data_IF_680441048287
#
_entry.id   IF_680441048287
#
_cell.length_a   1.000
_cell.length_b   1.000
_cell.length_c   1.000
_cell.angle_alpha   90.00
_cell.angle_beta   90.00
_cell.angle_gamma   90.00
#
_symmetry.space_group_name_H-M   'P 1'
#
loop_
_entity.id
_entity.type
_entity.pdbx_description
1 polymer ?
#
# COMPACT_ATOMS: atom_id res chain seq x y z
N UNK A 1 -5.59 2.95 -9.09
CA UNK A 1 -5.01 4.08 -7.90
C UNK A 1 -4.17 3.60 -7.16
N UNK A 2 -3.17 3.72 -6.51
CA UNK A 2 -2.30 2.62 -5.57
C UNK A 2 -2.17 3.06 -4.68
N UNK A 3 -1.85 1.96 -3.22
CA UNK A 3 -1.24 3.02 -1.78
C UNK A 3 -0.57 3.63 -1.93
N UNK A 4 0.87 4.05 -2.45
CA UNK A 4 1.27 4.87 -2.08
C UNK A 4 0.62 6.43 -2.94
N UNK A 5 0.17 6.42 -3.81
CA UNK A 5 -0.71 7.04 -4.10
C UNK A 5 -1.74 8.04 -3.50
N UNK A 6 -2.85 7.40 -2.63
CA UNK A 6 -3.63 7.93 -1.76
C UNK A 6 -2.61 8.48 -0.53
N UNK A 7 -1.33 7.81 0.43
CA UNK A 7 -0.66 8.40 1.04
C UNK A 7 -0.40 9.53 0.27
N UNK A 8 0.44 9.55 -0.56
CA UNK A 8 0.89 10.71 -0.98
C UNK A 8 0.17 11.97 -1.32
N UNK A 9 -0.80 11.99 -2.16
CA UNK A 9 -1.51 12.91 -2.19
C UNK A 9 -2.77 13.16 -0.48
N UNK A 10 -2.60 12.68 0.46
CA UNK A 10 -3.15 13.29 1.84
C UNK A 10 -1.88 13.96 2.13
N UNK A 11 -0.62 13.60 2.45
CA UNK A 11 0.21 14.46 2.66
C UNK A 11 0.90 15.65 1.78
N UNK A 12 0.22 15.72 0.69
CA UNK A 12 0.63 16.72 -0.69
C UNK A 12 2.01 16.67 -1.26
N UNK A 13 2.20 15.55 -1.20
CA UNK A 13 3.76 14.87 -1.54
C UNK A 13 3.54 14.43 -3.49
N UNK A 14 4.03 15.05 -4.40
CA UNK A 14 4.11 14.97 -6.18
C UNK A 14 4.87 13.47 -5.97
N UNK A 15 4.08 12.25 -6.56
CA UNK A 15 4.00 11.30 -7.25
C UNK A 15 4.93 11.03 -8.63
N UNK A 16 5.96 10.75 -8.61
CA UNK A 16 6.76 11.10 -10.35
C UNK A 16 6.49 9.28 -10.75
N UNK A 17 5.46 9.19 -11.51
CA UNK A 17 5.88 7.63 -12.04
C UNK A 17 7.27 8.01 -13.18
N UNK A 18 7.65 6.63 -13.38
CA UNK A 18 8.84 6.58 -14.19
C UNK A 18 8.49 6.53 -15.75
N UNK A 19 8.96 6.38 -17.39
CA UNK A 19 8.31 6.67 -18.26
C UNK A 19 7.97 4.91 -18.65
N UNK A 20 6.56 5.29 -19.34
CA UNK A 20 6.42 4.22 -19.64
C UNK A 20 7.10 3.22 -20.47
N UNK A 21 7.71 2.25 -19.75
CA UNK A 21 8.36 1.22 -20.64
C UNK A 21 7.63 -0.06 -20.97
N UNK A 22 6.80 -0.53 -22.16
CA UNK A 22 6.22 -1.77 -22.42
C UNK A 22 7.68 -2.27 -23.17
N UNK A 23 8.43 -3.29 -22.62
CA UNK A 23 8.87 -4.18 -23.43
C UNK A 23 8.14 -5.55 -23.48
N UNK A 24 8.00 -6.05 -24.49
CA UNK A 24 7.55 -7.12 -24.79
C UNK A 24 8.80 -8.23 -25.35
N UNK A 25 8.66 -9.34 -25.08
CA UNK A 25 9.73 -10.32 -25.51
C UNK A 25 9.33 -11.43 -25.90
N UNK A 26 7.73 -11.64 -25.44
CA UNK A 26 6.91 -12.71 -26.05
C UNK A 26 5.44 -12.48 -25.97
N UNK A 27 4.63 -12.39 -27.16
CA UNK A 27 3.55 -12.94 -26.89
C UNK A 27 2.68 -14.19 -26.05
N UNK A 28 2.21 -13.64 -25.00
CA UNK A 28 1.81 -14.43 -24.06
C UNK A 28 0.32 -15.09 -24.89
N UNK A 29 0.15 -16.34 -24.49
CA UNK A 29 -1.07 -16.55 -24.64
C UNK A 29 -2.69 -16.13 -24.14
N UNK A 30 -3.39 -15.03 -24.71
CA UNK A 30 -4.42 -14.38 -24.32
C UNK A 30 -5.08 -14.87 -22.75
N UNK A 31 -5.76 -16.24 -23.72
CA UNK A 31 -6.99 -16.69 -22.70
C UNK A 31 -6.11 -17.62 -21.85
N UNK A 32 -4.83 -17.91 -21.65
CA UNK A 32 -4.17 -18.19 -20.55
C UNK A 32 -3.65 -17.38 -19.66
N UNK A 33 -3.56 -15.78 -19.88
CA UNK A 33 -3.39 -14.98 -19.15
C UNK A 33 -4.55 -14.55 -18.26
N UNK A 34 -5.67 -14.07 -19.15
CA UNK A 34 -7.11 -13.87 -18.61
C UNK A 34 -7.73 -14.69 -17.41
N UNK A 35 -7.37 -16.28 -17.84
CA UNK A 35 -7.70 -17.34 -16.72
C UNK A 35 -7.16 -17.14 -15.56
N UNK A 36 -5.53 -16.74 -15.67
CA UNK A 36 -4.76 -16.29 -14.08
C UNK A 36 -5.48 -15.15 -13.62
N UNK A 37 -5.46 -14.00 -14.07
CA UNK A 37 -5.78 -12.76 -13.74
C UNK A 37 -7.08 -11.77 -14.06
N UNK A 38 -8.25 -13.34 -13.97
CA UNK A 38 -9.96 -13.19 -13.45
C UNK A 38 -10.04 -12.65 -12.53
N UNK A 39 -9.52 -13.02 -11.22
CA UNK A 39 -9.85 -12.61 -9.97
C UNK A 39 -9.29 -11.43 -9.44
N UNK A 40 -8.82 -10.54 -10.30
CA UNK A 40 -7.65 -9.58 -10.45
C UNK A 40 -8.97 -8.24 -10.84
N UNK A 41 -9.35 -9.11 -12.23
CA UNK A 41 -10.43 -8.22 -13.06
C UNK A 41 -11.85 -7.96 -11.92
N UNK A 42 -12.14 -8.60 -11.19
CA UNK A 42 -13.61 -8.57 -10.13
C UNK A 42 -13.19 -8.17 -9.28
N UNK A 43 -11.64 -8.23 -8.81
CA UNK A 43 -11.78 -7.58 -7.18
C UNK A 43 -11.54 -6.07 -7.80
N UNK A 44 -11.30 -5.53 -9.04
CA UNK A 44 -10.78 -4.08 -9.49
C UNK A 44 -12.35 -3.01 -9.27
N UNK A 45 -13.51 -3.56 -9.37
CA UNK A 45 -15.05 -3.11 -9.26
C UNK A 45 -14.88 -2.87 -7.98
N UNK A 46 -14.49 -3.44 -6.61
CA UNK A 46 -14.74 -3.63 -4.95
C UNK A 46 -13.21 -2.36 -4.96
N UNK A 47 -12.14 -2.43 -5.32
CA UNK A 47 -10.92 -2.13 -4.92
C UNK A 47 -10.55 -0.34 -5.51
N UNK A 48 -11.63 -0.22 -7.25
CA UNK A 48 -11.06 0.90 -7.60
C UNK A 48 -12.15 1.83 -6.96
N UNK A 49 -13.60 1.62 -6.36
CA UNK A 49 -14.42 2.76 -5.64
C UNK A 49 -13.60 2.88 -4.17
N UNK A 50 -13.07 1.67 -3.64
CA UNK A 50 -12.72 2.03 -2.57
C UNK A 50 -11.55 3.10 -2.38
N UNK A 51 -10.60 2.76 -3.13
CA UNK A 51 -9.05 3.61 -3.09
C UNK A 51 -9.66 4.84 -3.70
N UNK A 52 -10.43 5.52 -4.45
CA UNK A 52 -10.89 6.78 -4.60
C UNK A 52 -12.14 7.45 -3.74
N UNK A 53 -12.54 6.60 -3.04
CA UNK A 53 -13.37 7.55 -1.49
C UNK A 53 -12.31 7.32 -0.54
N UNK A 54 -11.04 6.39 -0.25
CA UNK A 54 -10.16 6.73 0.95
C UNK A 54 -10.30 8.08 1.35
N UNK A 55 -10.03 8.38 2.69
CA UNK A 55 -9.61 9.68 3.52
C UNK A 55 -8.79 8.96 4.76
N UNK A 56 -7.62 9.76 4.48
CA UNK A 56 -7.00 9.72 5.84
C UNK A 56 -7.67 10.86 7.09
N UNK A 57 -7.44 10.44 8.54
CA UNK A 57 -7.84 11.44 9.04
C UNK A 57 -6.36 12.57 9.20
N UNK A 58 -6.78 13.68 9.12
CA UNK A 58 -5.93 14.85 9.56
C UNK A 58 -4.94 14.82 10.45
N UNK A 59 -4.93 13.96 11.64
CA UNK A 59 -3.46 13.27 12.36
C UNK A 59 -2.37 12.45 11.69
N UNK A 60 -3.14 11.74 10.83
CA UNK A 60 -2.05 11.00 9.88
C UNK A 60 -1.16 11.94 8.82
N UNK A 61 -0.25 12.77 9.80
CA UNK A 61 0.95 13.24 9.41
C UNK A 61 2.27 13.00 8.64
N UNK A 62 2.39 11.16 9.30
CA UNK A 62 3.63 10.98 8.77
C UNK A 62 2.71 9.53 7.83
N UNK A 63 4.09 8.95 7.30
CA UNK A 63 4.14 7.78 5.96
C UNK A 63 3.55 6.47 6.94
N UNK A 64 3.98 6.47 8.03
CA UNK A 64 3.62 5.40 8.57
C UNK A 64 2.65 5.52 9.28
N UNK A 65 1.94 6.44 9.64
CA UNK A 65 0.59 6.36 10.24
C UNK A 65 -0.22 6.56 9.41
N UNK A 66 -0.12 7.05 8.31
CA UNK A 66 -1.06 6.84 7.13
C UNK A 66 -1.40 5.22 6.43
N UNK A 67 -0.20 4.83 6.83
CA UNK A 67 0.00 2.95 6.39
C UNK A 67 -1.12 2.18 7.57
N UNK A 68 -0.53 2.65 8.62
CA UNK A 68 -1.15 1.86 9.51
C UNK A 68 -2.93 1.96 9.77
N UNK A 69 -2.81 3.49 8.95
CA UNK A 69 -4.82 3.49 9.31
C UNK A 69 -5.02 2.98 7.77
N UNK A 70 -4.66 3.16 6.72
CA UNK A 70 -5.04 2.19 5.74
C UNK A 70 -5.35 0.95 5.84
N UNK A 71 -4.36 0.54 6.20
CA UNK A 71 -4.45 -1.06 6.74
C UNK A 71 -5.56 -1.61 7.33
N UNK A 72 -6.22 -0.47 8.65
CA UNK A 72 -7.23 -0.74 9.28
C UNK A 72 -8.56 -0.65 8.03
N UNK A 73 -8.59 0.43 7.28
CA UNK A 73 -9.65 0.73 6.20
C UNK A 73 -9.83 -0.64 5.24
N UNK A 74 -8.55 -0.99 4.90
CA UNK A 74 -8.31 -2.05 4.22
C UNK A 74 -8.84 -3.49 4.29
N UNK A 75 -8.84 -3.72 5.53
CA UNK A 75 -8.72 -4.86 6.52
C UNK A 75 -10.16 -4.56 6.72
N UNK A 76 -10.97 -3.58 6.98
CA UNK A 76 -12.36 -3.51 7.48
C UNK A 76 -13.48 -3.85 6.14
N UNK A 77 -12.96 -2.89 5.08
CA UNK A 77 -13.66 -2.83 3.51
C UNK A 77 -13.36 -3.96 2.57
N UNK A 78 -12.12 -4.43 2.44
CA UNK A 78 -12.08 -5.51 1.22
C UNK A 78 -11.16 -6.90 2.06
N UNK A 79 -11.93 -7.48 2.70
CA UNK A 79 -12.17 -8.70 3.82
C UNK A 79 -12.94 -9.26 3.33
N UNK A 80 -14.03 -8.34 2.74
CA UNK A 80 -15.28 -9.13 2.36
C UNK A 80 -15.12 -9.73 0.77
N UNK A 81 -14.07 -9.05 0.48
CA UNK A 81 -13.95 -9.23 -1.43
C UNK A 81 -12.93 -10.64 -1.26
N UNK A 82 -12.02 -10.89 -0.47
CA UNK A 82 -11.27 -12.02 -0.54
C UNK A 82 -10.38 -11.96 0.87
N UNK A 83 -9.70 -13.30 1.53
CA UNK A 83 -8.81 -13.46 2.40
C UNK A 83 -7.51 -12.70 2.33
N UNK A 84 -7.50 -12.76 1.01
CA UNK A 84 -5.79 -12.15 0.40
C UNK A 84 -5.78 -10.59 1.16
N UNK A 85 -6.78 -9.68 1.22
CA UNK A 85 -6.84 -8.85 1.83
C UNK A 85 -6.37 -8.58 3.34
N UNK A 86 -7.00 -9.59 3.96
CA UNK A 86 -6.66 -9.88 5.39
C UNK A 86 -5.40 -9.58 5.58
N UNK A 87 -4.61 -10.69 4.34
CA UNK A 87 -2.60 -10.94 4.36
C UNK A 87 -2.29 -9.48 4.21
N UNK A 88 -2.80 -8.41 3.08
CA UNK A 88 -2.57 -7.51 2.96
C UNK A 88 -2.26 -6.56 4.14
N UNK A 89 -3.36 -6.37 4.96
CA UNK A 89 -3.48 -5.78 5.54
C UNK A 89 -2.99 -6.00 6.95
N UNK A 90 -2.28 -7.29 7.39
CA UNK A 90 -1.35 -7.58 7.61
C UNK A 90 0.17 -7.50 7.50
N UNK A 91 0.27 -7.60 6.21
CA UNK A 91 1.60 -7.58 5.74
C UNK A 91 1.86 -5.75 5.55
N UNK A 92 0.75 -5.04 5.16
CA UNK A 92 1.30 -3.54 5.39
C UNK A 92 1.81 -3.10 6.75
N UNK A 93 0.86 -3.74 7.93
CA UNK A 93 1.64 -3.40 9.69
C UNK A 93 2.98 -3.73 9.68
N UNK A 94 3.06 -5.33 9.34
CA UNK A 94 4.37 -5.69 9.36
C UNK A 94 5.88 -4.89 8.28
N UNK A 95 5.23 -4.49 7.43
CA UNK A 95 6.21 -3.45 6.62
C UNK A 95 6.77 -2.08 7.46
N UNK A 96 5.63 -1.77 8.06
CA UNK A 96 5.92 -0.40 8.65
C UNK A 96 6.84 -0.45 10.14
N UNK A 97 6.15 -1.89 10.76
CA UNK A 97 7.09 -2.19 12.07
C UNK A 97 8.22 -2.47 11.43
N UNK A 98 8.52 -3.36 10.77
CA UNK A 98 10.07 -3.60 10.35
C UNK A 98 11.08 -2.44 9.89
N UNK A 99 10.25 -1.26 9.25
CA UNK A 99 10.54 -0.29 8.77
C UNK A 99 11.13 0.76 10.09
N UNK A 100 10.58 0.80 11.18
CA UNK A 100 10.99 1.56 12.34
C UNK A 100 11.99 0.85 12.95
N UNK A 101 12.29 -0.68 13.15
CA UNK A 101 13.17 -1.26 13.67
C UNK A 101 14.11 -0.95 12.68
N UNK A 102 14.35 -0.63 11.57
CA UNK A 102 15.17 -0.93 10.94
C UNK A 102 15.96 0.69 10.78
N UNK A 103 15.07 1.74 11.04
CA UNK A 103 15.21 3.55 11.09
C UNK A 103 14.25 3.77 12.14
N UNK A 104 15.30 3.54 12.99
CA UNK A 104 14.80 4.15 14.46
C UNK A 104 14.91 6.24 14.39
N UNK A 105 14.14 6.75 15.21
CA UNK A 105 14.28 7.73 15.03
C UNK A 105 15.12 8.72 15.63
N UNK A 106 15.88 9.56 15.35
CA UNK A 106 17.13 10.20 16.24
C UNK A 106 16.29 10.56 18.09
N UNK A 107 15.35 10.47 18.41
CA UNK A 107 14.85 10.57 19.40
C UNK A 107 15.09 8.94 20.07
N UNK A 108 15.00 8.39 19.49
CA UNK A 108 15.35 6.61 20.32
C UNK A 108 16.38 6.64 20.61
N UNK A 109 17.70 7.37 19.88
CA UNK A 109 19.22 6.91 20.38
C UNK A 109 18.80 8.08 21.75
N UNK A 110 19.05 6.87 22.65
CA UNK A 110 19.12 7.47 24.06
C UNK A 110 21.04 8.01 23.66
N UNK A 111 21.39 8.99 24.42
CA UNK A 111 23.02 9.43 23.66
C UNK A 111 23.61 8.43 24.67
N UNK A 112 24.77 7.47 24.54
CA UNK A 112 25.45 6.69 24.84
C UNK A 112 26.58 7.31 25.47
N UNK A 113 26.47 7.23 26.48
CA UNK A 113 27.58 8.34 27.49
C UNK A 113 28.93 7.78 27.38
N UNK A 114 29.66 8.51 26.81
CA UNK A 114 31.29 8.52 26.32
C UNK A 114 32.05 8.34 27.72
N UNK A 115 32.37 6.81 27.81
CA UNK A 115 33.36 6.40 28.66
C UNK A 115 34.92 6.54 27.59
#
# INVERSE_FOLDING_TARGET
MTIPKVICDHLGLGVKTGLPYIYHSKASNPFVNLKKEYKGIYWQEELIPFFQSVALPKDCNTVQKCYIELSKQVRAKLSKVDDYFVKLADAMVTWIEAWDELNPSPADLSNGSSK
#
